data_IF_227661461878
#
_entry.id   IF_227661461878
#
_cell.length_a   1.000
_cell.length_b   1.000
_cell.length_c   1.000
_cell.angle_alpha   90.00
_cell.angle_beta   90.00
_cell.angle_gamma   90.00
#
_symmetry.space_group_name_H-M   'P 1'
#
loop_
_entity.id
_entity.type
_entity.pdbx_description
1 polymer ?
#
# COMPACT_ATOMS: atom_id res chain seq x y z
N UNK A 1 -58.78 -35.77 -22.72
CA UNK A 1 -56.87 -35.74 -22.59
C UNK A 1 -56.87 -33.83 -22.57
N UNK A 2 -56.86 -33.73 -21.27
CA UNK A 2 -56.04 -32.22 -20.87
C UNK A 2 -54.59 -32.37 -20.91
N UNK A 3 -53.79 -31.55 -22.12
CA UNK A 3 -52.40 -31.61 -21.64
C UNK A 3 -51.76 -30.76 -20.77
N UNK A 4 -51.17 -30.61 -19.81
CA UNK A 4 -50.22 -29.91 -19.17
C UNK A 4 -49.11 -29.29 -19.77
N UNK A 5 -48.93 -28.28 -20.27
CA UNK A 5 -47.89 -28.00 -20.97
C UNK A 5 -46.92 -27.26 -19.24
N UNK A 6 -45.91 -27.90 -18.88
CA UNK A 6 -45.06 -27.39 -17.65
C UNK A 6 -43.93 -26.70 -19.05
N UNK A 7 -43.90 -25.39 -18.38
CA UNK A 7 -43.23 -24.55 -18.52
C UNK A 7 -41.98 -24.72 -17.40
N UNK A 8 -40.73 -25.23 -18.18
CA UNK A 8 -39.90 -25.15 -17.16
C UNK A 8 -38.51 -24.31 -17.35
N UNK A 9 -39.12 -23.53 -15.99
CA UNK A 9 -38.48 -22.12 -16.04
C UNK A 9 -37.05 -22.65 -15.43
N UNK A 10 -35.98 -22.21 -16.18
CA UNK A 10 -34.51 -22.61 -16.11
C UNK A 10 -33.80 -21.18 -15.59
N UNK A 11 -33.74 -21.44 -14.38
CA UNK A 11 -33.14 -20.97 -13.83
C UNK A 11 -31.44 -20.81 -13.92
N UNK A 12 -31.26 -19.62 -14.89
CA UNK A 12 -29.79 -19.45 -15.27
C UNK A 12 -29.06 -18.53 -13.99
N UNK A 13 -28.26 -19.67 -13.43
CA UNK A 13 -27.32 -19.35 -12.39
C UNK A 13 -26.73 -17.66 -12.26
N UNK A 14 -26.98 -17.13 -12.03
CA UNK A 14 -26.24 -15.34 -12.16
C UNK A 14 -25.62 -15.25 -11.03
N UNK A 15 -25.47 -16.11 -10.41
CA UNK A 15 -24.17 -16.44 -9.02
C UNK A 15 -22.93 -16.64 -9.99
N UNK A 16 -23.02 -17.55 -11.17
CA UNK A 16 -21.63 -17.72 -11.67
C UNK A 16 -20.77 -16.76 -12.58
N UNK A 17 -21.72 -15.81 -13.06
CA UNK A 17 -21.35 -14.86 -14.01
C UNK A 17 -20.58 -14.43 -13.26
N UNK A 18 -21.02 -13.63 -12.06
CA UNK A 18 -20.37 -12.41 -11.45
C UNK A 18 -18.63 -13.15 -10.95
N UNK A 19 -18.89 -13.90 -10.61
CA UNK A 19 -17.44 -14.64 -9.55
C UNK A 19 -16.54 -14.76 -10.88
N UNK A 20 -16.65 -14.52 -12.15
CA UNK A 20 -15.69 -14.66 -13.30
C UNK A 20 -15.07 -13.26 -13.07
N UNK A 21 -15.78 -11.65 -12.64
CA UNK A 21 -15.06 -10.68 -13.11
C UNK A 21 -14.65 -10.26 -11.81
N UNK A 22 -14.15 -11.18 -11.11
CA UNK A 22 -13.77 -10.05 -9.23
C UNK A 22 -12.53 -10.12 -10.19
N UNK A 23 -11.15 -9.44 -9.45
CA UNK A 23 -10.06 -8.79 -9.76
C UNK A 23 -9.31 -10.16 -10.08
N UNK A 24 -9.65 -10.96 -8.68
CA UNK A 24 -8.33 -12.41 -8.67
C UNK A 24 -8.66 -13.62 -9.84
N UNK A 25 -10.11 -13.54 -10.21
CA UNK A 25 -10.48 -14.00 -11.27
C UNK A 25 -9.89 -13.38 -12.89
N UNK A 26 -9.87 -12.48 -12.92
CA UNK A 26 -9.35 -11.42 -14.02
C UNK A 26 -8.02 -11.58 -14.29
N UNK A 27 -7.52 -11.62 -13.26
CA UNK A 27 -5.88 -12.07 -13.23
C UNK A 27 -5.36 -13.15 -13.71
N UNK A 28 -6.02 -13.99 -13.39
CA UNK A 28 -6.05 -15.64 -13.90
C UNK A 28 -6.30 -15.71 -15.19
N UNK A 29 -7.82 -15.52 -15.31
CA UNK A 29 -7.98 -15.62 -16.17
C UNK A 29 -7.76 -14.63 -17.99
N UNK A 30 -7.37 -13.55 -17.34
CA UNK A 30 -6.18 -12.53 -18.96
C UNK A 30 -5.00 -13.52 -18.45
N UNK A 31 -4.28 -14.61 -17.68
CA UNK A 31 -3.02 -14.93 -17.73
C UNK A 31 -1.84 -13.76 -17.09
N UNK A 32 -1.94 -12.90 -16.39
CA UNK A 32 -1.32 -11.89 -15.28
C UNK A 32 -0.21 -13.39 -14.29
N UNK A 33 0.55 -13.29 -14.44
CA UNK A 33 1.82 -13.89 -13.69
C UNK A 33 1.47 -13.26 -11.80
N UNK A 34 0.86 -14.63 -11.47
CA UNK A 34 0.40 -14.50 -9.98
C UNK A 34 1.72 -14.74 -9.10
N UNK A 35 3.21 -14.77 -9.46
CA UNK A 35 4.39 -14.26 -9.06
C UNK A 35 4.90 -12.75 -9.17
N UNK A 36 4.69 -12.35 -10.35
CA UNK A 36 4.91 -11.05 -10.33
C UNK A 36 3.86 -9.99 -10.61
N UNK A 37 2.66 -10.15 -10.62
CA UNK A 37 1.82 -9.17 -10.56
C UNK A 37 0.77 -9.50 -9.42
N UNK A 38 0.77 -8.19 -8.62
CA UNK A 38 -0.81 -8.57 -7.83
C UNK A 38 -1.70 -7.65 -7.27
N UNK A 39 -2.76 -7.54 -7.16
CA UNK A 39 -3.76 -6.60 -6.68
C UNK A 39 -4.39 -7.19 -5.74
N UNK A 40 -4.70 -5.72 -4.66
CA UNK A 40 -5.36 -5.95 -3.85
C UNK A 40 -5.60 -4.80 -3.23
N UNK A 41 -6.17 -4.94 -1.94
CA UNK A 41 -7.06 -4.18 -0.99
C UNK A 41 -6.79 -4.31 0.33
N UNK A 42 -6.63 -2.92 1.12
CA UNK A 42 -6.89 -2.93 2.73
C UNK A 42 -7.79 -2.51 3.15
N UNK A 43 -8.15 -3.34 4.11
CA UNK A 43 -9.80 -2.45 5.43
C UNK A 43 -9.37 -2.55 6.76
N UNK A 44 -10.26 -1.99 7.29
CA UNK A 44 -9.94 -1.64 8.42
C UNK A 44 -10.56 -2.83 9.53
N UNK A 45 -9.91 -3.30 10.38
CA UNK A 45 -9.82 -4.01 11.83
C UNK A 45 -11.38 -4.21 12.05
N UNK A 46 -12.26 -3.08 12.06
CA UNK A 46 -13.41 -3.53 12.52
C UNK A 46 -14.32 -3.72 11.58
N UNK A 47 -13.85 -4.24 10.46
CA UNK A 47 -14.40 -4.71 9.08
C UNK A 47 -14.29 -6.47 9.29
N UNK A 48 -13.06 -6.81 9.99
CA UNK A 48 -12.93 -8.15 9.80
C UNK A 48 -13.72 -8.69 11.04
N UNK A 49 -14.47 -9.16 10.41
CA UNK A 49 -16.37 -10.47 11.28
C UNK A 49 -16.40 -10.63 9.87
N UNK A 50 -16.89 -11.92 9.81
CA UNK A 50 -17.45 -12.80 8.85
C UNK A 50 -19.24 -12.11 8.29
N UNK A 51 -19.82 -11.86 9.46
CA UNK A 51 -20.77 -11.15 8.90
C UNK A 51 -20.48 -9.61 8.19
N UNK A 52 -19.20 -9.17 7.94
CA UNK A 52 -19.05 -7.97 7.28
C UNK A 52 -18.95 -7.58 5.80
N UNK A 53 -20.00 -7.10 5.51
CA UNK A 53 -20.39 -6.75 3.71
C UNK A 53 -18.94 -6.75 3.49
N UNK A 54 -17.88 -6.23 3.87
CA UNK A 54 -16.62 -5.00 3.77
C UNK A 54 -15.49 -6.54 3.43
N UNK A 55 -15.32 -7.47 4.56
CA UNK A 55 -14.79 -8.80 4.22
C UNK A 55 -15.18 -9.65 3.76
N UNK A 56 -16.67 -9.64 2.93
CA UNK A 56 -16.98 -10.40 1.67
C UNK A 56 -16.66 -10.20 0.30
N UNK A 57 -16.78 -8.73 0.66
CA UNK A 57 -16.15 -8.17 -1.02
C UNK A 57 -14.56 -8.34 -0.77
N UNK A 58 -13.90 -8.13 0.07
CA UNK A 58 -12.87 -8.48 -0.01
C UNK A 58 -12.09 -10.05 -0.63
N UNK A 59 -13.03 -10.63 -0.53
CA UNK A 59 -12.55 -12.11 -0.33
C UNK A 59 -13.27 -12.54 -1.82
N UNK A 60 -14.38 -11.83 -1.95
CA UNK A 60 -14.70 -12.47 -3.35
C UNK A 60 -14.06 -11.29 -4.10
N UNK A 61 -12.94 -10.78 -4.53
CA UNK A 61 -12.58 -9.61 -4.96
C UNK A 61 -11.02 -10.32 -4.97
N UNK A 62 -10.41 -9.65 -3.91
CA UNK A 62 -8.85 -9.94 -3.82
C UNK A 62 -8.49 -11.44 -3.35
N UNK A 63 -6.73 -11.58 -3.48
CA UNK A 63 -6.37 -12.28 -2.90
C UNK A 63 -4.41 -11.91 -1.71
N UNK A 64 -4.76 -10.49 -2.38
CA UNK A 64 -3.76 -9.89 -1.72
C UNK A 64 -3.59 -9.13 -0.61
N UNK A 65 -3.42 -8.79 0.87
CA UNK A 65 -3.67 -7.83 1.96
C UNK A 65 -3.03 -6.94 2.06
N UNK A 66 -3.04 -5.73 2.69
CA UNK A 66 -2.20 -5.41 3.20
C UNK A 66 -2.97 -4.77 5.03
N UNK A 67 -2.39 -5.22 5.91
CA UNK A 67 -3.47 -4.73 7.55
C UNK A 67 -2.86 -3.12 7.68
N UNK A 68 -4.32 -2.90 7.81
CA UNK A 68 -3.87 -1.22 7.62
C UNK A 68 -2.94 -0.46 8.77
N UNK A 69 -3.62 -0.84 10.14
CA UNK A 69 -2.31 -0.38 11.10
C UNK A 69 -1.97 -1.40 12.22
N UNK A 70 -2.20 -2.45 12.25
CA UNK A 70 -2.45 -3.50 13.18
C UNK A 70 -0.71 -3.89 13.56
N UNK A 71 0.33 -3.52 12.22
CA UNK A 71 1.63 -3.53 12.44
C UNK A 71 2.47 -2.61 12.85
N UNK A 72 1.67 -1.49 13.13
CA UNK A 72 2.01 -0.40 13.33
C UNK A 72 3.02 -0.33 14.63
N UNK A 73 4.25 0.42 15.36
CA UNK A 73 4.92 0.00 16.43
C UNK A 73 3.38 1.09 17.34
N UNK A 74 2.75 2.36 17.11
CA UNK A 74 1.77 2.99 17.84
C UNK A 74 0.60 1.30 18.47
N UNK A 75 0.38 0.69 17.28
CA UNK A 75 -0.50 -0.68 17.89
C UNK A 75 0.34 -1.46 18.51
N UNK A 76 1.02 -1.90 17.93
CA UNK A 76 2.04 -3.07 18.56
C UNK A 76 2.82 -3.28 19.95
N UNK A 77 3.51 -1.63 19.76
CA UNK A 77 3.78 -1.40 21.07
C UNK A 77 4.02 0.38 21.74
N UNK A 78 2.84 0.28 22.11
CA UNK A 78 2.19 1.28 22.22
C UNK A 78 3.02 1.97 23.28
N UNK A 79 3.35 1.74 24.41
CA UNK A 79 4.36 2.12 25.52
C UNK A 79 5.77 1.16 26.02
N UNK A 80 6.73 1.71 26.72
CA UNK A 80 7.69 0.83 27.13
C UNK A 80 7.14 -0.54 28.12
N UNK A 81 8.21 -1.22 27.35
CA UNK A 81 7.18 -2.51 27.45
C UNK A 81 6.11 -3.69 27.58
N UNK A 82 5.29 -2.75 26.75
CA UNK A 82 4.12 -3.30 26.86
C UNK A 82 3.57 -3.52 25.03
N UNK A 83 3.20 -4.76 25.18
CA UNK A 83 3.24 -6.04 23.75
C UNK A 83 1.51 -5.82 23.58
N UNK A 84 0.91 -5.55 22.23
CA UNK A 84 -0.25 -5.84 21.59
C UNK A 84 -0.27 -6.06 20.22
N UNK A 85 -0.42 -7.81 20.53
CA UNK A 85 -0.32 -8.71 19.51
C UNK A 85 -1.44 -8.90 18.76
N UNK A 86 -2.78 -8.10 19.78
CA UNK A 86 -3.83 -8.94 19.31
C UNK A 86 -4.59 -8.95 17.77
N UNK A 87 -4.17 -7.55 17.77
CA UNK A 87 -5.01 -6.99 16.12
C UNK A 87 -3.55 -7.74 14.82
N UNK A 88 -3.02 -7.75 15.02
CA UNK A 88 -2.04 -8.20 14.55
C UNK A 88 -1.95 -10.00 13.77
N UNK A 89 -2.02 -10.70 14.92
CA UNK A 89 -2.19 -12.08 14.92
C UNK A 89 -3.94 -12.03 14.24
N UNK A 90 -4.26 -11.44 15.08
CA UNK A 90 -5.83 -11.68 13.91
C UNK A 90 -5.80 -11.84 12.47
N UNK A 91 -5.40 -10.82 11.99
CA UNK A 91 -4.83 -10.66 10.40
C UNK A 91 -4.23 -11.45 9.96
N UNK A 92 -2.79 -12.30 10.25
CA UNK A 92 -2.47 -13.35 10.45
C UNK A 92 -3.29 -14.51 10.44
N UNK A 93 -3.84 -14.81 11.35
CA UNK A 93 -5.48 -15.73 10.86
C UNK A 93 -6.05 -15.41 9.72
N UNK A 94 -6.40 -14.95 9.41
CA UNK A 94 -7.63 -14.17 8.92
C UNK A 94 -6.34 -14.28 7.35
N UNK A 95 -5.78 -13.98 6.87
CA UNK A 95 -4.99 -14.42 5.74
C UNK A 95 -4.64 -15.44 5.81
N UNK A 96 -4.33 -16.48 6.95
CA UNK A 96 -3.80 -18.04 6.64
C UNK A 96 -4.88 -18.35 6.65
N UNK A 97 -6.00 -18.78 7.36
CA UNK A 97 -7.80 -19.29 6.89
C UNK A 97 -8.22 -18.84 5.36
N UNK A 98 -7.83 -17.65 4.85
CA UNK A 98 -8.47 -17.42 3.64
C UNK A 98 -7.33 -17.40 2.20
N UNK A 99 -5.89 -18.33 2.56
CA UNK A 99 -4.90 -18.34 1.70
C UNK A 99 -4.57 -16.64 0.84
N UNK A 100 -4.40 -15.59 1.53
CA UNK A 100 -4.18 -14.59 1.51
C UNK A 100 -2.88 -14.53 0.94
N UNK A 101 -2.12 -13.51 0.39
CA UNK A 101 -0.43 -13.12 0.17
C UNK A 101 -0.69 -11.88 1.09
N UNK A 102 0.45 -11.63 2.04
CA UNK A 102 -0.04 -10.60 2.93
C UNK A 102 1.80 -9.88 2.55
N UNK A 103 1.34 -8.07 2.60
CA UNK A 103 2.06 -7.04 2.93
C UNK A 103 2.16 -6.72 4.41
N UNK A 104 3.51 -6.72 5.35
CA UNK A 104 3.26 -6.00 6.44
C UNK A 104 3.74 -4.52 6.43
N UNK A 105 2.21 -4.14 6.90
CA UNK A 105 2.87 -1.86 6.68
C UNK A 105 2.91 -1.95 8.32
N UNK A 106 4.49 -2.19 8.95
CA UNK A 106 5.25 -2.09 10.30
C UNK A 106 6.18 -1.27 9.90
N UNK A 107 6.33 0.08 9.39
CA UNK A 107 8.06 0.36 9.43
C UNK A 107 8.16 1.37 10.73
N UNK A 108 9.61 1.28 10.76
CA UNK A 108 10.55 2.35 11.75
C UNK A 108 9.50 3.72 10.68
N UNK A 109 9.52 4.35 11.46
CA UNK A 109 9.27 5.74 10.32
C UNK A 109 8.03 6.91 11.12
N UNK A 110 7.29 7.95 10.68
CA UNK A 110 6.77 8.83 11.51
C UNK A 110 5.31 8.48 12.06
N UNK A 111 5.25 6.32 11.71
CA UNK A 111 3.80 6.16 12.52
C UNK A 111 4.23 5.67 13.50
N UNK A 112 5.44 6.12 14.32
CA UNK A 112 6.24 5.70 15.70
C UNK A 112 4.99 6.11 17.05
N UNK A 113 4.92 5.07 18.12
CA UNK A 113 4.01 5.50 18.83
C UNK A 113 4.22 6.72 19.94
N UNK A 114 3.68 7.57 20.46
CA UNK A 114 3.74 8.58 21.12
C UNK A 114 4.47 8.64 21.94
N UNK A 115 5.10 7.55 22.68
CA UNK A 115 6.30 7.73 23.54
C UNK A 115 7.62 7.77 22.84
N UNK A 116 7.78 6.53 21.46
CA UNK A 116 8.99 7.16 21.09
C UNK A 116 9.27 8.75 20.42
N UNK A 117 8.20 9.83 20.57
CA UNK A 117 7.81 11.08 19.73
C UNK A 117 8.56 12.09 21.34
N UNK A 118 7.46 11.86 22.15
CA UNK A 118 7.79 12.92 23.25
C UNK A 118 9.31 12.71 23.80
N UNK A 119 9.94 13.39 23.41
CA UNK A 119 11.45 12.77 24.60
C UNK A 119 11.99 13.93 24.69
N UNK A 120 12.75 13.72 25.71
CA UNK A 120 14.02 14.04 26.34
C UNK A 120 15.23 12.60 26.52
N UNK A 121 14.74 11.71 26.19
CA UNK A 121 16.15 10.65 26.05
C UNK A 121 16.94 10.93 25.55
N UNK A 122 17.96 9.98 25.45
CA UNK A 122 19.23 9.83 24.61
C UNK A 122 19.10 9.21 23.58
N UNK A 123 19.88 9.25 22.27
CA UNK A 123 20.32 8.61 21.06
C UNK A 123 20.37 6.82 21.19
N UNK A 124 20.92 6.85 22.28
CA UNK A 124 20.88 5.45 22.24
C UNK A 124 20.01 4.90 23.25
N UNK A 125 18.75 5.19 24.05
CA UNK A 125 17.61 4.88 24.30
C UNK A 125 16.45 5.12 23.57
N UNK A 126 16.95 5.93 22.25
CA UNK A 126 15.79 5.87 20.97
C UNK A 126 16.38 4.74 20.07
N UNK A 127 17.44 4.35 19.92
CA UNK A 127 18.35 3.90 19.15
C UNK A 127 17.49 2.14 19.90
N UNK A 128 17.55 2.00 21.41
CA UNK A 128 17.18 0.71 21.75
C UNK A 128 15.45 0.51 21.33
N UNK A 129 14.88 1.25 21.71
CA UNK A 129 13.45 1.09 21.16
C UNK A 129 13.20 0.71 19.83
N UNK A 130 13.83 1.25 18.75
CA UNK A 130 13.82 0.74 17.64
C UNK A 130 14.03 -0.66 17.56
N UNK A 131 15.11 -0.57 17.82
CA UNK A 131 15.58 -2.43 17.82
C UNK A 131 15.09 -3.34 19.10
N UNK A 132 13.92 -3.24 20.05
CA UNK A 132 13.07 -4.00 20.76
C UNK A 132 11.89 -4.16 19.72
N UNK A 133 10.80 -2.87 18.95
CA UNK A 133 9.74 -3.35 18.35
C UNK A 133 10.34 -3.75 17.08
N UNK A 134 11.32 -3.33 16.26
CA UNK A 134 11.27 -4.05 15.00
C UNK A 134 11.91 -5.58 14.93
N UNK A 135 12.99 -6.07 15.84
CA UNK A 135 13.78 -6.93 15.97
C UNK A 135 12.47 -7.84 16.24
N UNK A 136 11.12 -8.10 17.48
CA UNK A 136 10.12 -8.62 17.68
C UNK A 136 9.26 -8.72 16.30
N UNK A 137 8.83 -7.56 15.42
CA UNK A 137 8.24 -7.32 14.78
C UNK A 137 8.74 -8.84 13.46
N UNK A 138 9.86 -8.56 13.36
CA UNK A 138 10.59 -8.94 12.35
C UNK A 138 10.80 -11.09 12.15
N UNK A 139 10.91 -10.89 13.72
CA UNK A 139 11.00 -12.06 14.18
C UNK A 139 9.79 -12.85 13.80
N UNK A 140 8.41 -12.45 14.08
CA UNK A 140 7.23 -12.46 14.00
C UNK A 140 6.83 -13.22 13.20
N UNK A 141 6.91 -11.82 11.90
CA UNK A 141 6.67 -12.12 10.43
C UNK A 141 7.42 -12.94 9.47
N UNK A 142 8.83 -13.45 9.90
CA UNK A 142 9.28 -14.11 9.16
C UNK A 142 8.89 -15.66 9.44
N UNK A 143 8.42 -16.15 10.16
CA UNK A 143 7.42 -17.07 10.71
C UNK A 143 6.21 -17.65 10.06
N UNK A 144 5.57 -16.90 9.18
CA UNK A 144 4.53 -16.86 8.13
C UNK A 144 4.52 -16.72 6.71
N UNK A 145 4.26 -17.71 6.81
CA UNK A 145 4.00 -18.63 5.15
C UNK A 145 3.16 -17.70 3.80
N UNK A 146 2.27 -16.53 4.82
CA UNK A 146 1.73 -15.93 3.71
C UNK A 146 2.36 -14.45 3.89
N UNK A 147 3.52 -14.42 4.52
CA UNK A 147 3.65 -12.87 4.90
C UNK A 147 4.84 -12.52 3.48
N UNK A 148 4.74 -11.82 2.50
CA UNK A 148 5.44 -11.77 1.19
C UNK A 148 6.45 -10.40 1.55
N UNK A 149 5.68 -9.55 1.93
CA UNK A 149 6.60 -8.20 2.30
C UNK A 149 6.34 -7.33 3.28
N UNK A 150 7.11 -6.65 3.14
CA UNK A 150 7.20 -6.01 4.86
C UNK A 150 8.01 -4.61 4.41
N UNK A 151 6.84 -3.38 5.30
CA UNK A 151 7.49 -1.99 5.00
C UNK A 151 8.54 -1.67 5.69
N UNK A 152 9.86 -1.44 5.47
CA UNK A 152 11.14 -1.84 6.66
C UNK A 152 10.86 -0.27 7.26
N UNK A 153 11.25 0.46 6.16
CA UNK A 153 11.08 2.11 6.83
C UNK A 153 9.78 3.11 5.99
N UNK A 154 9.21 3.95 6.29
CA UNK A 154 8.58 4.62 5.38
C UNK A 154 8.54 6.49 5.87
N UNK A 155 8.21 6.85 4.77
CA UNK A 155 8.17 8.75 4.60
C UNK A 155 9.31 9.39 5.20
N UNK A 156 10.81 9.04 4.68
CA UNK A 156 11.83 9.42 5.07
C UNK A 156 12.63 10.75 4.86
N UNK A 157 11.77 10.92 3.90
CA UNK A 157 12.25 12.52 2.56
C UNK A 157 11.11 13.55 2.74
N UNK A 158 11.42 14.42 2.82
CA UNK A 158 10.57 15.58 2.38
C UNK A 158 10.55 15.76 1.04
N UNK A 159 9.35 16.44 0.13
CA UNK A 159 9.78 16.93 -1.10
C UNK A 159 10.38 17.93 -1.69
N UNK A 160 11.22 18.47 -0.91
CA UNK A 160 12.61 19.05 -1.23
C UNK A 160 13.69 18.35 -1.24
N UNK A 161 13.80 17.15 -0.76
CA UNK A 161 14.64 16.09 -1.12
C UNK A 161 15.86 16.58 0.68
N UNK A 162 15.30 16.70 1.47
CA UNK A 162 15.65 16.74 2.87
C UNK A 162 15.32 15.53 3.86
N UNK A 163 15.83 14.88 4.76
CA UNK A 163 15.44 14.04 5.92
C UNK A 163 14.34 14.50 6.30
N UNK A 164 12.87 14.20 6.29
CA UNK A 164 11.60 14.08 7.34
C UNK A 164 12.77 13.94 8.64
N UNK A 165 12.18 14.93 9.52
CA UNK A 165 12.96 15.02 11.06
C UNK A 165 11.65 15.08 12.02
N UNK A 166 12.44 15.54 13.12
CA UNK A 166 11.62 14.93 14.28
C UNK A 166 10.86 16.65 14.37
N UNK A 167 10.24 16.72 15.08
CA UNK A 167 9.46 18.13 15.81
C UNK A 167 9.05 18.12 17.01
N UNK A 168 8.86 19.17 17.96
CA UNK A 168 8.57 19.04 19.67
C UNK A 168 6.98 18.61 19.37
N UNK A 169 7.29 17.69 20.35
CA UNK A 169 5.78 17.40 20.59
C UNK A 169 5.73 16.21 19.81
N UNK A 170 4.36 15.23 20.31
CA UNK A 170 3.57 14.64 19.50
C UNK A 170 2.31 14.39 18.75
N UNK A 171 2.09 15.96 18.80
CA UNK A 171 0.89 16.65 17.74
C UNK A 171 1.29 16.14 16.38
N UNK A 172 2.22 16.76 15.75
CA UNK A 172 2.72 17.13 14.51
C UNK A 172 2.97 15.70 13.69
N UNK A 173 2.70 15.36 12.06
CA UNK A 173 3.34 14.41 12.02
C UNK A 173 4.71 14.91 11.39
N UNK A 174 5.68 13.78 12.37
CA UNK A 174 7.33 14.49 12.59
C UNK A 174 8.06 12.78 12.71
N UNK A 175 8.97 12.98 12.89
CA UNK A 175 9.63 11.54 12.51
C UNK A 175 10.75 11.82 13.47
N UNK A 176 10.82 11.00 14.38
CA UNK A 176 11.52 11.02 15.90
C UNK A 176 12.75 9.84 15.50
N UNK A 177 13.29 9.15 14.68
CA UNK A 177 14.44 8.06 14.53
C UNK A 177 15.53 8.94 13.95
N UNK A 178 15.58 10.20 13.33
CA UNK A 178 16.48 10.92 13.38
C UNK A 178 17.19 12.11 14.15
N UNK A 179 16.35 12.01 15.73
CA UNK A 179 16.95 12.42 16.46
C UNK A 179 18.50 11.37 17.08
N UNK A 180 18.44 10.15 16.52
CA UNK A 180 19.76 9.25 16.53
C UNK A 180 21.20 9.76 16.19
N UNK A 181 20.76 10.30 14.84
CA UNK A 181 21.61 10.80 14.51
C UNK A 181 22.17 10.21 12.73
N UNK A 182 23.00 10.94 12.41
CA UNK A 182 23.69 10.39 10.88
C UNK A 182 24.90 9.43 10.82
N UNK A 183 25.17 8.63 10.59
CA UNK A 183 26.66 8.26 9.80
C UNK A 183 27.41 8.70 9.57
N UNK A 184 28.97 8.50 9.32
CA UNK A 184 29.87 9.42 8.84
C UNK A 184 29.20 9.90 7.34
N UNK A 185 28.42 9.36 6.54
CA UNK A 185 28.15 9.28 5.02
C UNK A 185 27.47 10.37 4.78
N UNK A 186 27.12 10.39 6.14
CA UNK A 186 25.46 11.62 6.19
C UNK A 186 23.82 10.93 5.85
N UNK A 187 24.12 9.41 6.16
CA UNK A 187 22.50 8.73 6.44
C UNK A 187 22.48 8.35 7.37
N UNK A 188 21.00 8.20 7.69
CA UNK A 188 20.37 8.32 8.96
C UNK A 188 20.90 6.89 9.76
N UNK A 189 20.97 7.08 10.88
CA UNK A 189 21.15 5.41 11.02
C UNK A 189 19.96 4.48 11.20
N UNK A 190 18.79 5.30 11.99
CA UNK A 190 17.72 4.47 11.97
C UNK A 190 17.71 3.44 10.48
N UNK A 191 17.35 4.38 9.39
CA UNK A 191 17.21 3.96 8.28
C UNK A 191 18.53 2.50 7.84
N UNK A 192 19.79 2.66 8.49
CA UNK A 192 21.02 1.46 7.93
C UNK A 192 20.07 0.44 9.02
N UNK A 193 20.01 1.11 10.19
CA UNK A 193 19.80 -0.32 11.47
C UNK A 193 18.67 -1.06 11.11
N UNK A 194 17.49 -0.28 10.71
CA UNK A 194 16.38 -1.19 9.98
C UNK A 194 16.05 -2.35 9.56
N UNK A 195 16.82 -1.58 8.21
CA UNK A 195 16.98 -2.66 6.90
C UNK A 195 18.60 -3.55 7.62
N UNK A 196 19.29 -3.17 8.53
CA UNK A 196 19.91 -4.27 9.17
C UNK A 196 19.32 -5.73 9.64
N UNK A 197 18.63 -5.17 11.08
CA UNK A 197 17.75 -5.43 11.58
C UNK A 197 16.60 -6.98 10.65
N UNK A 198 16.01 -6.26 9.83
CA UNK A 198 15.15 -6.78 9.00
C UNK A 198 16.09 -7.70 8.34
N UNK A 199 17.36 -7.71 7.84
CA UNK A 199 17.72 -8.80 6.98
C UNK A 199 18.55 -9.90 7.82
N UNK A 200 18.77 -9.41 8.80
CA UNK A 200 19.30 -10.97 9.99
C UNK A 200 17.59 -11.49 10.42
N UNK A 201 16.76 -10.70 10.83
CA UNK A 201 15.83 -11.61 11.67
C UNK A 201 14.50 -11.93 10.47
N UNK A 202 14.07 -11.00 9.32
CA UNK A 202 13.56 -11.45 8.69
C UNK A 202 13.87 -11.90 7.27
N UNK A 203 14.84 -12.60 6.97
CA UNK A 203 15.43 -13.43 5.64
C UNK A 203 14.29 -13.96 4.76
N UNK A 204 12.86 -14.75 5.16
CA UNK A 204 12.13 -14.66 4.49
C UNK A 204 11.31 -13.98 3.98
N UNK A 205 11.41 -12.66 4.27
CA UNK A 205 10.13 -11.58 3.83
C UNK A 205 11.03 -10.88 3.15
N UNK A 206 10.30 -10.48 1.64
CA UNK A 206 11.14 -9.30 0.86
C UNK A 206 10.83 -7.75 2.07
N UNK A 207 11.93 -7.01 1.87
CA UNK A 207 12.39 -5.83 2.60
C UNK A 207 11.76 -4.55 1.52
N UNK A 208 10.95 -4.05 1.75
CA UNK A 208 10.77 -2.40 0.77
C UNK A 208 10.66 -1.01 1.56
N UNK A 209 11.62 -0.55 0.61
CA UNK A 209 11.42 0.84 1.02
C UNK A 209 10.28 1.48 0.64
N UNK A 210 9.24 1.87 1.82
CA UNK A 210 7.92 2.73 1.45
C UNK A 210 8.03 3.92 1.34
N UNK A 211 7.60 4.94 0.68
CA UNK A 211 7.25 6.43 0.83
C UNK A 211 6.08 6.84 0.26
N UNK A 212 5.47 7.81 0.47
CA UNK A 212 4.67 9.13 0.38
C UNK A 212 5.21 10.50 -0.42
N UNK A 213 4.00 10.81 -1.10
CA UNK A 213 4.30 11.86 -1.87
C UNK A 213 3.43 11.68 -3.65
N UNK A 214 4.11 12.80 -4.11
CA UNK A 214 3.37 12.83 -6.06
C UNK A 214 4.93 12.19 -6.74
N UNK A 215 5.09 12.36 -7.65
CA UNK A 215 6.30 12.43 -8.34
C UNK A 215 7.43 13.40 -8.17
N UNK A 216 7.67 13.85 -7.09
CA UNK A 216 8.90 15.24 -6.57
C UNK A 216 9.76 14.36 -7.03
N UNK A 217 10.34 15.13 -7.85
CA UNK A 217 11.92 14.74 -8.45
C UNK A 217 12.76 14.80 -7.56
N UNK A 218 12.99 15.51 -6.91
CA UNK A 218 14.34 15.67 -5.60
C UNK A 218 13.88 14.97 -4.65
N UNK A 219 12.95 14.82 -4.03
CA UNK A 219 12.49 13.77 -3.27
C UNK A 219 12.60 12.04 -3.14
N UNK A 220 12.28 11.59 -4.96
CA UNK A 220 12.97 10.61 -5.32
C UNK A 220 13.70 10.20 -5.55
N UNK A 221 14.76 11.10 -5.76
CA UNK A 221 16.57 11.07 -6.15
C UNK A 221 16.97 10.64 -5.20
N UNK A 222 16.55 11.45 -4.19
CA UNK A 222 17.24 10.88 -2.23
C UNK A 222 16.69 9.68 -2.07
N UNK A 223 15.86 9.31 -2.45
CA UNK A 223 15.08 7.91 -1.56
C UNK A 223 15.92 6.74 -2.98
N UNK A 224 15.98 6.90 -4.19
CA UNK A 224 16.62 6.38 -5.03
C UNK A 224 17.92 6.19 -4.55
N UNK A 225 18.99 7.13 -4.24
CA UNK A 225 20.63 7.44 -3.44
C UNK A 225 20.24 6.67 -2.13
N UNK A 226 19.60 6.67 -1.65
CA UNK A 226 19.38 6.04 -0.16
C UNK A 226 19.01 4.51 -0.40
N UNK A 227 18.60 3.84 -1.38
CA UNK A 227 18.49 2.45 -1.48
C UNK A 227 20.02 2.51 -2.21
N UNK A 228 21.06 2.91 -3.25
CA UNK A 228 21.83 2.51 -4.10
C UNK A 228 22.71 2.19 -2.26
N UNK A 229 22.38 3.05 -1.07
CA UNK A 229 23.82 3.42 -0.70
C UNK A 229 23.28 1.87 0.39
N UNK A 230 22.18 1.78 0.34
CA UNK A 230 21.98 0.49 1.52
C UNK A 230 22.39 -0.92 0.79
N UNK A 231 22.42 -0.64 -0.47
CA UNK A 231 22.83 -1.82 -1.22
C UNK A 231 24.01 -1.80 -1.68
N UNK A 232 25.11 -1.15 -1.84
CA UNK A 232 26.23 -0.77 -1.52
C UNK A 232 26.97 -1.46 -0.17
N UNK A 233 26.10 -1.14 0.75
CA UNK A 233 26.88 -1.48 2.19
C UNK A 233 26.20 -3.49 2.11
N UNK A 234 25.91 -3.97 1.01
CA UNK A 234 25.76 -5.19 1.06
C UNK A 234 24.04 -5.36 2.00
N UNK A 235 23.61 -4.78 2.02
CA UNK A 235 22.08 -4.65 3.01
C UNK A 235 21.24 -4.72 1.27
N UNK A 236 20.29 -5.78 2.07
CA UNK A 236 18.98 -6.05 0.82
C UNK A 236 17.80 -5.21 0.96
N UNK A 237 17.81 -4.72 -0.30
CA UNK A 237 16.42 -3.95 -0.65
C UNK A 237 15.91 -4.78 -1.80
N UNK A 238 14.32 -5.62 -1.45
CA UNK A 238 14.13 -5.87 -2.83
C UNK A 238 13.19 -5.22 -3.45
N UNK A 239 12.23 -4.18 -2.82
CA UNK A 239 11.54 -3.31 -3.27
C UNK A 239 11.42 -2.16 -3.02
N UNK A 240 10.70 -1.32 -3.85
CA UNK A 240 10.16 0.53 -3.84
C UNK A 240 8.90 0.42 -3.46
N UNK A 241 8.42 1.01 -2.35
CA UNK A 241 6.90 1.54 -2.40
C UNK A 241 6.39 2.49 -2.85
N UNK A 242 5.75 2.85 -3.80
CA UNK A 242 5.07 4.05 -3.50
C UNK A 242 2.85 4.43 -3.18
N UNK A 243 2.93 5.08 -2.12
CA UNK A 243 1.66 5.18 -1.50
C UNK A 243 0.96 5.14 -2.61
N UNK A 244 1.11 6.68 -3.53
CA UNK A 244 0.01 6.60 -4.17
C UNK A 244 -1.47 7.31 -3.61
N UNK A 245 -1.41 8.12 -2.73
CA UNK A 245 -2.52 8.98 -2.45
C UNK A 245 -2.58 10.09 -3.48
N UNK A 246 -3.39 9.69 -4.21
CA UNK A 246 -3.85 10.96 -5.13
C UNK A 246 -4.36 12.02 -4.88
N UNK A 247 -4.13 12.76 -5.11
CA UNK A 247 -4.41 14.55 -4.74
C UNK A 247 -5.42 15.42 -5.92
N UNK A 248 -6.75 15.89 -5.38
CA UNK A 248 -7.05 16.82 -6.44
C UNK A 248 -6.93 18.11 -6.72
N UNK A 249 -5.36 18.39 -6.87
CA UNK A 249 -4.46 19.32 -6.96
C UNK A 249 -5.21 20.73 -8.29
N UNK A 250 -5.44 20.20 -9.10
CA UNK A 250 -5.02 20.51 -10.71
C UNK A 250 -6.24 19.58 -11.77
N UNK A 251 -7.13 18.84 -11.53
CA UNK A 251 -8.30 18.31 -11.99
C UNK A 251 -7.55 16.63 -12.96
N UNK A 252 -6.34 16.23 -11.99
CA UNK A 252 -5.97 14.58 -12.18
C UNK A 252 -4.73 14.25 -11.48
N UNK A 253 -4.83 13.00 -11.62
CA UNK A 253 -3.82 12.58 -10.12
C UNK A 253 -2.46 12.75 -10.79
N UNK A 254 -1.99 12.62 -12.02
CA UNK A 254 -0.93 12.44 -12.72
C UNK A 254 -0.58 12.96 -13.76
N UNK A 255 -0.03 14.13 -14.29
CA UNK A 255 0.37 14.31 -16.06
C UNK A 255 1.26 13.78 -16.76
N UNK A 256 0.88 13.70 -17.80
CA UNK A 256 1.65 12.81 -18.68
C UNK A 256 3.50 12.58 -18.23
N UNK A 257 3.97 13.47 -18.05
CA UNK A 257 5.58 13.22 -17.43
C UNK A 257 5.64 12.90 -15.95
N UNK A 258 4.70 13.07 -15.36
CA UNK A 258 4.59 12.06 -13.79
C UNK A 258 4.49 10.86 -13.78
N UNK A 259 3.10 10.29 -15.43
CA UNK A 259 3.44 8.63 -15.45
C UNK A 259 4.69 8.42 -16.28
N UNK A 260 5.52 9.15 -17.20
CA UNK A 260 6.40 8.61 -17.79
C UNK A 260 7.69 8.71 -16.45
N UNK A 261 7.96 9.43 -15.77
CA UNK A 261 8.09 9.38 -14.44
C UNK A 261 8.19 7.96 -13.32
N UNK A 262 7.00 7.87 -13.32
CA UNK A 262 6.81 6.71 -12.69
C UNK A 262 6.88 5.10 -13.52
N UNK A 263 6.51 5.43 -14.44
CA UNK A 263 7.52 4.29 -15.98
C UNK A 263 9.13 4.22 -15.46
N UNK A 264 9.75 5.16 -15.36
CA UNK A 264 11.31 5.54 -15.25
C UNK A 264 11.50 4.99 -14.03
N UNK A 265 10.70 5.03 -12.33
CA UNK A 265 11.13 4.50 -11.36
C UNK A 265 10.66 3.41 -11.46
N UNK A 266 9.81 2.34 -11.95
CA UNK A 266 9.40 0.77 -12.10
C UNK A 266 10.74 0.59 -13.31
N UNK A 267 11.15 0.57 -13.88
CA UNK A 267 12.20 0.37 -14.97
C UNK A 267 13.42 0.33 -14.02
N UNK A 268 13.74 1.74 -12.85
CA UNK A 268 15.11 1.54 -12.29
C UNK A 268 14.88 0.55 -11.46
N UNK A 269 13.69 0.42 -10.79
CA UNK A 269 13.69 -0.73 -9.93
C UNK A 269 14.05 -2.23 -10.79
N UNK A 270 13.58 -2.32 -11.28
CA UNK A 270 13.30 -3.92 -12.28
C UNK A 270 15.05 -3.84 -12.94
N UNK A 271 15.85 -3.05 -13.08
CA UNK A 271 16.95 -2.81 -13.43
C UNK A 271 17.80 -2.99 -11.99
N UNK A 272 17.96 -3.27 -10.63
CA UNK A 272 18.27 -3.70 -9.50
C UNK A 272 17.62 -4.50 -8.74
N UNK A 273 16.71 -5.75 -9.92
CA UNK A 273 15.89 -6.74 -9.41
C UNK A 273 15.15 -6.49 -8.18
N UNK A 274 14.41 -5.51 -8.12
CA UNK A 274 13.64 -5.06 -7.36
C UNK A 274 12.19 -5.13 -7.96
N UNK A 275 11.19 -5.42 -7.24
CA UNK A 275 9.86 -5.06 -6.88
C UNK A 275 9.48 -3.64 -7.11
N UNK A 276 8.37 -3.30 -7.89
CA UNK A 276 7.79 -1.75 -7.82
C UNK A 276 6.45 -2.33 -7.26
N UNK A 277 5.95 -1.33 -6.37
CA UNK A 277 4.64 -1.13 -5.40
C UNK A 277 3.91 -0.25 -5.67
N UNK A 278 2.74 -0.26 -5.85
CA UNK A 278 1.20 0.55 -5.56
C UNK A 278 0.89 0.43 -4.01
N UNK A 279 1.17 1.12 -3.47
CA UNK A 279 1.21 0.12 -1.72
C UNK A 279 -0.42 0.90 -1.14
N UNK A 280 -0.76 1.93 -1.62
CA UNK A 280 -1.74 2.75 -0.57
C UNK A 280 -3.07 3.56 -1.96
N UNK A 281 -3.22 3.11 -2.98
CA UNK A 281 -4.07 3.77 -4.02
C UNK A 281 -5.19 4.33 -2.92
N UNK A 282 -5.78 5.70 -2.92
CA UNK A 282 -6.80 5.70 -3.19
C UNK A 282 -6.94 7.49 -3.49
N UNK A 283 -7.87 8.02 -3.51
CA UNK A 283 -8.04 9.67 -3.98
C UNK A 283 -8.35 10.49 -3.39
N UNK A 284 -7.81 11.79 -2.70
CA UNK A 284 -8.02 12.45 -1.51
C UNK A 284 -9.10 13.52 -2.13
N UNK A 285 -10.03 14.32 -1.47
CA UNK A 285 -10.71 15.62 -1.87
C UNK A 285 -10.40 16.32 -1.27
N UNK A 286 -10.57 18.11 -1.26
CA UNK A 286 -10.47 18.45 -0.48
C UNK A 286 -11.92 19.55 -0.13
N UNK A 287 -12.27 20.00 -1.22
CA UNK A 287 -13.46 20.56 -1.03
C UNK A 287 -14.64 19.99 -2.27
N UNK A 288 -14.09 19.23 -2.59
CA UNK A 288 -14.43 18.81 -3.72
C UNK A 288 -15.41 17.75 -3.40
N UNK A 289 -17.23 17.95 -4.26
CA UNK A 289 -18.21 16.99 -3.92
C UNK A 289 -17.73 15.28 -4.04
N UNK A 290 -17.83 14.59 -3.21
CA UNK A 290 -17.59 13.22 -3.50
C UNK A 290 -18.32 12.43 -5.03
N UNK A 291 -19.60 13.04 -4.79
CA UNK A 291 -20.45 12.47 -6.09
C UNK A 291 -20.54 13.12 -7.42
N UNK A 292 -19.23 14.32 -7.54
CA UNK A 292 -19.39 15.16 -8.64
C UNK A 292 -19.14 14.21 -10.28
N UNK A 293 -19.78 13.96 -11.08
CA UNK A 293 -18.89 13.37 -12.36
C UNK A 293 -17.87 13.82 -12.54
N UNK A 294 -17.32 15.52 -12.57
CA UNK A 294 -16.30 15.37 -12.90
C UNK A 294 -15.14 14.98 -11.99
N UNK A 295 -15.15 14.77 -10.38
CA UNK A 295 -14.72 14.00 -9.38
C UNK A 295 -14.16 12.30 -9.88
N UNK A 296 -15.31 11.83 -10.62
CA UNK A 296 -15.82 10.70 -10.79
C UNK A 296 -14.84 10.33 -11.97
N UNK A 297 -14.51 10.80 -12.79
CA UNK A 297 -14.12 10.54 -14.51
C UNK A 297 -12.99 11.13 -13.90
N UNK A 298 -12.10 12.14 -13.12
CA UNK A 298 -10.79 12.37 -13.13
C UNK A 298 -9.85 10.97 -11.90
N UNK A 299 -10.92 10.60 -11.35
CA UNK A 299 -10.70 9.60 -10.49
C UNK A 299 -10.05 8.10 -11.49
N UNK A 300 -11.29 8.17 -12.02
CA UNK A 300 -11.14 6.96 -13.00
C UNK A 300 -10.25 6.90 -14.19
N UNK A 301 -9.72 7.90 -14.23
CA UNK A 301 -8.82 8.10 -15.47
C UNK A 301 -7.47 7.82 -14.73
N UNK A 302 -6.95 8.56 -13.73
CA UNK A 302 -5.82 8.57 -12.67
C UNK A 302 -6.03 6.85 -12.26
N UNK A 303 -6.67 6.70 -11.97
CA UNK A 303 -6.74 5.01 -11.37
C UNK A 303 -6.45 4.23 -12.94
N UNK A 304 -6.93 4.24 -13.80
CA UNK A 304 -6.68 3.33 -15.01
C UNK A 304 -4.97 3.92 -15.60
N UNK A 305 -5.00 4.75 -15.71
CA UNK A 305 -3.20 5.35 -15.67
C UNK A 305 -2.20 4.83 -15.27
N UNK A 306 -2.42 4.63 -13.69
CA UNK A 306 -1.71 3.72 -12.81
C UNK A 306 -1.47 2.61 -13.27
N UNK A 307 -3.09 1.66 -13.15
CA UNK A 307 -2.84 0.48 -13.23
C UNK A 307 -2.08 -0.16 -14.80
N UNK A 308 -2.43 1.04 -15.76
CA UNK A 308 -1.91 0.95 -17.24
C UNK A 308 -0.92 0.50 -17.47
N UNK A 309 0.15 2.06 -16.60
CA UNK A 309 1.90 1.61 -16.92
C UNK A 309 1.80 0.22 -15.34
N UNK A 310 1.31 -0.16 -14.74
CA UNK A 310 2.01 -1.32 -14.04
C UNK A 310 1.86 -2.59 -15.33
N UNK A 311 0.75 -2.39 -15.61
CA UNK A 311 0.47 -3.28 -16.91
C UNK A 311 1.68 -3.82 -18.29
N UNK A 312 1.88 -2.42 -18.71
CA UNK A 312 2.93 -2.43 -19.55
C UNK A 312 4.12 -2.69 -19.00
N UNK A 313 4.31 -2.83 -17.78
CA UNK A 313 6.14 -2.91 -16.77
C UNK A 313 5.78 -4.54 -16.53
N UNK A 314 4.83 -5.30 -16.67
CA UNK A 314 4.52 -6.68 -15.64
C UNK A 314 5.61 -7.66 -16.17
N UNK A 315 6.18 -7.73 -17.81
CA UNK A 315 6.63 -8.71 -17.85
C UNK A 315 8.16 -8.19 -17.78
N UNK A 316 8.56 -6.72 -17.41
CA UNK A 316 10.03 -6.38 -16.97
C UNK A 316 10.34 -6.99 -15.67
N UNK A 317 9.48 -7.39 -14.29
CA UNK A 317 9.91 -7.77 -13.24
C UNK A 317 8.60 -7.76 -12.45
N UNK A 318 8.44 -7.56 -11.21
CA UNK A 318 7.38 -7.55 -9.99
C UNK A 318 6.93 -6.22 -9.75
N UNK A 319 5.59 -6.33 -10.44
CA UNK A 319 4.51 -5.09 -10.06
C UNK A 319 3.73 -5.17 -8.62
N UNK A 320 3.13 -4.28 -8.05
CA UNK A 320 1.85 -4.38 -7.25
C UNK A 320 0.85 -3.70 -6.91
N UNK A 321 -0.51 -3.83 -7.21
CA UNK A 321 -1.28 -2.51 -6.36
C UNK A 321 -2.08 -3.07 -5.43
N UNK A 322 -2.05 -2.47 -4.36
CA UNK A 322 -2.73 -2.17 -3.44
C UNK A 322 -3.86 -0.97 -2.88
N UNK A 323 -5.09 -1.22 -3.11
CA UNK A 323 -6.08 0.52 -2.72
C UNK A 323 -6.35 -0.09 -1.49
N UNK A 324 -5.93 1.77 -0.61
CA UNK A 324 -5.89 1.95 0.32
C UNK A 324 -7.54 2.39 1.00
N UNK A 325 -8.16 1.16 1.09
CA UNK A 325 -9.40 1.06 1.80
C UNK A 325 -10.37 0.47 0.33
N UNK A 326 -11.27 0.13 1.07
CA UNK A 326 -12.57 -0.54 -0.03
C UNK A 326 -13.40 0.58 -0.40
N UNK A 327 -14.20 1.24 0.44
CA UNK A 327 -15.21 2.03 0.05
C UNK A 327 -14.81 3.65 0.49
N UNK A 328 -15.66 3.94 -0.33
CA UNK A 328 -15.68 6.07 0.08
C UNK A 328 -15.68 6.05 1.82
N UNK A 329 -15.05 6.95 2.44
CA UNK A 329 -15.03 7.48 3.46
C UNK A 329 -14.83 8.62 3.57
N UNK A 330 -15.31 9.11 4.89
CA UNK A 330 -14.66 10.47 5.55
C UNK A 330 -13.07 10.78 6.35
N UNK A 331 -12.62 11.98 5.40
CA UNK A 331 -11.05 11.48 5.92
C UNK A 331 -10.94 12.56 7.34
N UNK A 332 -9.60 11.90 8.32
CA UNK A 332 -9.75 12.31 9.38
C UNK A 332 -9.68 13.62 9.60
N UNK A 333 -9.81 14.94 8.68
CA UNK A 333 -9.72 16.44 8.95
C UNK A 333 -9.90 17.16 7.95
N UNK A 334 -9.10 18.44 7.54
CA UNK A 334 -9.66 19.17 6.76
C UNK A 334 -9.36 18.98 5.37
N UNK A 335 -7.97 18.32 5.68
CA UNK A 335 -7.76 17.45 4.28
C UNK A 335 -6.92 16.41 4.42
N UNK A 336 -7.33 15.10 3.82
CA UNK A 336 -8.80 14.78 2.97
C UNK A 336 -9.66 15.15 3.55
N UNK A 337 -10.56 15.77 2.94
CA UNK A 337 -12.10 15.84 3.95
C UNK A 337 -12.89 14.61 3.47
N UNK A 338 -12.98 14.01 2.39
CA UNK A 338 -13.33 12.87 2.00
C UNK A 338 -12.01 11.78 1.10
N UNK A 339 -12.25 10.57 1.09
CA UNK A 339 -11.26 9.57 0.50
C UNK A 339 -12.53 8.80 -0.26
N UNK A 340 -11.92 9.01 -1.57
CA UNK A 340 -12.82 8.05 -2.68
C UNK A 340 -11.52 6.82 -2.35
N UNK A 341 -12.47 5.71 -3.33
CA UNK A 341 -11.85 4.52 -3.18
C UNK A 341 -12.88 3.90 -4.36
N UNK A 342 -12.43 2.47 -4.41
CA UNK A 342 -13.53 1.70 -5.51
C UNK A 342 -15.10 1.34 -5.33
N UNK A 343 -15.69 1.05 -3.82
CA UNK A 343 -16.70 1.37 -3.92
C UNK A 343 -17.31 2.56 -3.16
N UNK A 344 -18.42 3.00 -3.45
CA UNK A 344 -19.06 4.24 -3.02
C UNK A 344 -19.25 3.98 -1.15
N UNK A 345 -19.83 4.97 -0.42
CA UNK A 345 -20.25 4.61 0.69
C UNK A 345 -21.77 3.50 1.50
N UNK A 346 -22.19 3.03 0.23
CA UNK A 346 -23.49 2.10 0.09
C UNK A 346 -22.95 1.19 -0.31
N UNK A 347 -21.80 0.63 -1.15
CA UNK A 347 -20.42 -0.53 -1.24
C UNK A 347 -21.23 -0.89 -2.47
N UNK A 348 -21.56 0.12 -3.27
CA UNK A 348 -21.74 0.01 -5.22
C UNK A 348 -20.22 0.33 -5.66
N UNK A 349 -19.82 -0.52 -6.65
CA UNK A 349 -19.06 -0.42 -7.17
C UNK A 349 -18.84 0.76 -8.37
N UNK A 350 -17.79 1.83 -8.25
CA UNK A 350 -17.46 2.96 -8.57
C UNK A 350 -17.21 3.02 -10.21
N UNK A 351 -17.23 4.09 -10.66
CA UNK A 351 -16.36 3.65 -12.09
C UNK A 351 -15.49 4.01 -12.45
N UNK A 352 -14.25 4.11 -11.36
CA UNK A 352 -13.03 3.91 -11.14
C UNK A 352 -12.52 2.60 -11.09
N UNK A 353 -13.45 1.74 -10.42
CA UNK A 353 -13.31 0.06 -9.99
C UNK A 353 -13.69 -0.71 -11.34
N UNK A 354 -14.61 -0.12 -12.05
CA UNK A 354 -14.99 -0.82 -13.76
C UNK A 354 -13.85 -0.04 -14.15
N UNK A 355 -12.94 0.72 -14.35
CA UNK A 355 -12.20 1.01 -15.41
C UNK A 355 -10.64 0.04 -15.22
N UNK A 356 -10.69 0.25 -13.70
CA UNK A 356 -9.76 -1.19 -13.04
C UNK A 356 -10.03 -1.97 -13.73
N UNK A 357 -10.80 -2.60 -13.63
CA UNK A 357 -10.99 -4.33 -14.16
C UNK A 357 -11.42 -4.21 -15.71
N UNK A 358 -11.14 -3.38 -16.58
CA UNK A 358 -11.45 -2.67 -17.86
C UNK A 358 -9.88 -2.94 -18.37
N UNK A 359 -9.30 -2.17 -17.66
CA UNK A 359 -7.59 -2.65 -18.13
C UNK A 359 -7.37 -3.61 -18.34
N UNK A 360 -7.43 -4.31 -16.74
CA UNK A 360 -6.93 -5.60 -16.59
C UNK A 360 -7.65 -7.00 -17.71
N UNK A 361 -8.54 -6.73 -18.04
CA UNK A 361 -8.96 -7.68 -19.05
C UNK A 361 -8.57 -7.55 -20.36
N UNK A 362 -8.30 -6.00 -20.42
CA UNK A 362 -7.95 -5.61 -21.66
C UNK A 362 -6.15 -5.75 -22.33
N UNK A 363 -5.49 -6.01 -20.97
CA UNK A 363 -4.20 -5.84 -20.59
C UNK A 363 -3.60 -3.97 -21.28
N UNK A 364 -4.75 -3.49 -20.85
CA UNK A 364 -4.31 -2.11 -21.41
C UNK A 364 -3.07 -1.16 -21.11
N UNK A 365 -2.53 -0.66 -22.15
CA UNK A 365 -0.77 -0.04 -21.65
C UNK A 365 -1.57 1.40 -21.79
N UNK A 366 -2.53 2.11 -22.79
CA UNK A 366 -3.12 3.36 -22.84
C UNK A 366 -3.46 3.93 -21.88
N UNK A 367 -2.49 5.81 -21.84
CA UNK A 367 -2.42 6.09 -20.77
C UNK A 367 -3.26 7.69 -21.69
N UNK A 368 -4.59 7.64 -20.67
CA UNK A 368 -5.74 9.02 -21.29
C UNK A 368 -5.45 10.05 -20.07
N UNK A 369 -4.99 11.05 -21.13
CA UNK A 369 -4.49 12.51 -20.45
C UNK A 369 -6.58 12.93 -20.49
N UNK A 370 -6.87 13.88 -19.67
CA UNK A 370 -7.64 14.87 -19.06
C UNK A 370 -8.07 15.36 -20.91
N UNK A 371 -9.41 15.92 -21.64
CA UNK A 371 -9.45 16.65 -22.33
C UNK A 371 -9.00 17.91 -21.78
N UNK A 372 -7.66 18.68 -22.34
CA UNK A 372 -7.40 20.24 -21.91
C UNK A 372 -8.74 21.05 -21.64
#
# INVERSE_FOLDING_TARGET
>A
MRYLIIILLVFFNSTTAQDNYSVKNILKNSGYSSDSFYVGATFNYSALNSNSKLEKIFLEEFNYLTPENASKQTAIHPGPGIWNWKKHNDWIDFANKNNLTVRIHGPISPQASKWAKNDDRTKEELLLNLEEYFIELCKRINKEPNVKWMDVVNETVLRNGDWFSEKPGDSSWENPWTQIGLNSDGYPIYIVKAFEIAQKYAPNVKLVYNHNGGMERKMWQKVLNTISYLKNKGLRVDGLGWQAHLRDVRGVGLVKKDLDYLSDLIDWCHSKQMGFHVTELNYWLRDESPDSIDVLNRQSISYSNIVNTLIAKRNNGLVTLNLWGIKNKKGPGNYPKNILSIYDKDLKPTQAFYSIKKSLIEKNTLIRLPKE
#
